data_IF_281534617001
#
_entry.id   IF_281534617001
#
_cell.length_a   1.000
_cell.length_b   1.000
_cell.length_c   1.000
_cell.angle_alpha   90.00
_cell.angle_beta   90.00
_cell.angle_gamma   90.00
#
_symmetry.space_group_name_H-M   'P 1'
#
loop_
_entity.id
_entity.type
_entity.pdbx_description
1 polymer ?
#
# COMPACT_ATOMS: atom_id res chain seq x y z
N UNK A 1 -48.43 6.96 -18.36
CA UNK A 1 -47.41 6.31 -18.31
C UNK A 1 -46.34 7.60 -18.73
N UNK A 2 -45.59 7.97 -17.03
CA UNK A 2 -44.74 8.83 -17.06
C UNK A 2 -42.84 8.48 -17.44
N UNK A 3 -42.27 9.00 -18.60
CA UNK A 3 -41.01 8.60 -19.06
C UNK A 3 -40.40 9.31 -18.46
N UNK A 4 -39.22 8.27 -17.80
CA UNK A 4 -38.18 8.37 -16.82
C UNK A 4 -37.22 9.14 -17.95
N UNK A 5 -36.38 10.25 -17.38
CA UNK A 5 -35.55 11.24 -18.28
C UNK A 5 -34.54 10.10 -18.13
N UNK A 6 -33.21 9.96 -18.86
CA UNK A 6 -32.02 9.53 -19.29
C UNK A 6 -31.51 9.73 -17.94
N UNK A 7 -30.85 8.58 -17.56
CA UNK A 7 -29.78 8.27 -16.53
C UNK A 7 -28.57 9.24 -16.78
N UNK A 8 -28.43 10.26 -15.58
CA UNK A 8 -26.59 10.67 -15.59
C UNK A 8 -25.81 9.68 -15.57
N UNK A 9 -24.61 10.49 -16.64
CA UNK A 9 -23.82 9.40 -16.54
C UNK A 9 -23.24 8.87 -15.62
N UNK A 10 -22.73 7.98 -15.38
CA UNK A 10 -21.77 7.72 -14.09
C UNK A 10 -20.35 8.30 -13.75
N UNK A 11 -20.83 9.37 -12.65
CA UNK A 11 -19.57 9.70 -12.23
C UNK A 11 -18.23 8.96 -11.86
N UNK A 12 -17.21 9.42 -13.00
CA UNK A 12 -16.01 8.72 -12.25
C UNK A 12 -15.44 9.32 -11.38
N UNK A 13 -15.72 8.57 -10.20
CA UNK A 13 -15.46 9.25 -8.67
C UNK A 13 -14.16 8.99 -8.95
N UNK A 14 -13.45 9.99 -8.57
CA UNK A 14 -11.69 10.13 -8.40
C UNK A 14 -10.96 8.70 -8.04
N UNK A 15 -9.92 7.89 -8.44
CA UNK A 15 -9.66 6.77 -7.29
C UNK A 15 -8.61 7.92 -6.62
N UNK A 16 -8.86 7.89 -5.29
CA UNK A 16 -8.28 9.20 -4.70
C UNK A 16 -6.56 8.73 -4.47
N UNK A 17 -5.93 7.85 -4.72
CA UNK A 17 -4.98 7.37 -4.58
C UNK A 17 -5.10 6.13 -2.95
N UNK A 18 -6.22 5.99 -2.78
CA UNK A 18 -6.53 4.77 -1.26
C UNK A 18 -5.83 3.82 -1.94
N UNK A 19 -5.63 3.15 -2.85
CA UNK A 19 -5.01 2.13 -2.96
C UNK A 19 -3.58 1.88 -2.75
N UNK A 20 -2.38 1.21 -2.56
CA UNK A 20 -1.30 0.73 -3.32
C UNK A 20 -1.18 1.71 -4.59
N UNK A 21 -0.92 2.45 -5.30
CA UNK A 21 -0.73 2.77 -6.69
C UNK A 21 0.40 2.42 -7.26
N UNK A 22 1.68 2.25 -6.85
CA UNK A 22 3.14 1.21 -7.06
C UNK A 22 4.09 0.72 -5.92
N UNK A 23 4.89 0.15 -5.82
CA UNK A 23 5.49 -0.60 -5.05
C UNK A 23 7.09 -1.08 -5.23
N UNK A 24 8.06 -1.23 -4.48
CA UNK A 24 9.24 -1.63 -4.39
C UNK A 24 9.27 -2.78 -3.89
N UNK A 25 10.50 -3.83 -4.42
CA UNK A 25 11.13 -4.64 -3.24
C UNK A 25 12.27 -4.21 -3.19
N UNK A 26 12.69 -4.86 -1.79
CA UNK A 26 13.73 -3.99 -1.33
C UNK A 26 13.86 -5.43 -0.86
N UNK A 27 15.72 -5.82 -0.52
CA UNK A 27 16.36 -6.74 0.20
C UNK A 27 16.83 -6.61 1.62
N UNK A 28 16.21 -5.11 2.30
CA UNK A 28 16.01 -4.99 4.11
C UNK A 28 15.36 -3.88 3.74
N UNK A 29 13.97 -4.14 4.46
CA UNK A 29 12.81 -3.29 4.69
C UNK A 29 13.04 -2.36 5.98
N UNK A 30 14.07 -3.06 6.93
CA UNK A 30 14.25 -1.95 7.90
C UNK A 30 15.24 -1.11 7.88
N UNK A 31 16.07 -1.00 6.94
CA UNK A 31 17.06 0.17 6.54
C UNK A 31 16.55 0.83 5.65
N UNK A 32 15.73 0.51 4.67
CA UNK A 32 15.18 1.05 4.10
C UNK A 32 13.96 2.09 4.19
N UNK A 33 13.26 1.94 5.48
CA UNK A 33 12.66 2.34 6.13
C UNK A 33 12.84 3.43 6.95
N UNK A 34 14.53 2.99 7.80
CA UNK A 34 14.73 3.97 9.04
C UNK A 34 15.40 5.24 7.69
N UNK A 35 16.22 4.77 6.53
CA UNK A 35 16.60 5.96 5.70
C UNK A 35 15.90 7.13 5.30
N UNK A 36 14.58 6.53 4.51
CA UNK A 36 13.64 7.23 4.23
C UNK A 36 12.73 8.09 5.56
N UNK A 37 12.70 7.54 7.47
CA UNK A 37 12.43 8.64 8.34
C UNK A 37 13.30 9.61 8.28
N UNK A 38 14.44 9.38 8.16
CA UNK A 38 15.97 10.22 8.69
C UNK A 38 15.66 10.94 7.36
N UNK A 39 14.92 11.37 6.48
CA UNK A 39 14.92 12.46 5.32
C UNK A 39 13.57 12.58 5.16
N UNK A 40 12.41 12.60 6.52
CA UNK A 40 11.37 12.89 6.77
C UNK A 40 10.06 12.27 6.52
N UNK A 41 10.66 11.05 5.51
CA UNK A 41 8.86 10.54 5.28
C UNK A 41 8.50 9.68 6.72
N UNK A 42 7.15 9.82 6.50
CA UNK A 42 6.40 9.84 7.55
C UNK A 42 5.37 8.40 7.11
N UNK A 43 5.89 6.89 7.36
CA UNK A 43 4.92 5.73 6.97
C UNK A 43 3.88 5.70 7.71
N UNK A 44 2.52 5.05 6.87
CA UNK A 44 1.10 4.91 7.52
C UNK A 44 1.29 3.93 8.64
N UNK A 45 0.31 4.10 9.59
CA UNK A 45 0.11 2.86 10.58
C UNK A 45 -1.02 2.44 9.64
N UNK A 46 -0.43 0.59 9.58
CA UNK A 46 -1.53 -0.13 8.75
C UNK A 46 -2.44 -1.27 10.46
N UNK A 47 -3.01 -1.05 10.22
CA UNK A 47 -3.96 -1.35 11.17
C UNK A 47 -4.96 -2.34 10.72
N UNK A 48 -5.05 -3.36 9.84
CA UNK A 48 -5.99 -4.32 9.64
C UNK A 48 -6.07 -6.16 10.02
N UNK A 49 -7.17 -6.13 9.33
CA UNK A 49 -7.66 -7.29 10.24
C UNK A 49 -6.53 -8.67 9.63
N UNK A 50 -5.52 -9.42 10.38
CA UNK A 50 -4.55 -9.83 9.76
C UNK A 50 -3.45 -9.92 9.46
N UNK A 51 -2.90 -8.55 9.58
CA UNK A 51 -1.55 -7.69 9.79
C UNK A 51 -1.22 -7.68 11.09
N UNK A 52 -0.21 -8.17 11.30
CA UNK A 52 0.66 -7.75 12.19
C UNK A 52 2.10 -6.57 11.89
N UNK A 53 1.38 -5.51 12.41
CA UNK A 53 2.44 -4.33 12.42
C UNK A 53 2.84 -4.30 13.66
N UNK A 54 4.90 -3.93 13.19
CA UNK A 54 5.76 -3.64 14.24
C UNK A 54 6.65 -2.36 13.80
N UNK A 55 6.82 -1.21 14.41
CA UNK A 55 7.17 0.30 13.85
C UNK A 55 6.87 0.48 12.78
N UNK A 56 5.63 0.52 12.06
CA UNK A 56 4.70 0.60 10.83
C UNK A 56 5.31 0.06 9.66
N UNK A 57 6.24 -1.14 9.67
CA UNK A 57 6.34 -2.89 9.00
C UNK A 57 4.72 -3.47 8.97
N UNK A 58 4.07 -4.05 8.46
CA UNK A 58 3.46 -5.11 8.60
C UNK A 58 3.76 -6.50 8.07
N UNK A 59 3.84 -7.34 8.31
CA UNK A 59 3.96 -9.13 8.18
C UNK A 59 3.05 -9.07 7.14
N UNK A 60 2.70 -9.73 6.22
CA UNK A 60 2.21 -10.48 5.44
C UNK A 60 2.15 -12.13 5.09
N UNK A 61 1.68 -12.41 5.42
CA UNK A 61 1.64 -14.38 5.15
C UNK A 61 1.03 -14.60 3.61
N UNK A 62 1.61 -15.39 3.37
CA UNK A 62 0.52 -15.89 2.31
C UNK A 62 1.20 -14.91 0.26
N UNK A 63 1.63 -13.77 0.65
CA UNK A 63 1.42 -12.82 -0.59
C UNK A 63 2.52 -13.53 -1.60
N UNK A 64 2.08 -13.28 -2.96
CA UNK A 64 2.45 -13.28 -3.77
C UNK A 64 3.38 -14.76 -4.28
N UNK A 65 2.32 -15.76 -4.92
CA UNK A 65 3.12 -17.03 -5.28
C UNK A 65 3.70 -16.88 -6.61
N UNK A 66 4.11 -15.90 -7.26
CA UNK A 66 5.30 -15.77 -8.07
C UNK A 66 6.18 -15.26 -8.19
N UNK A 67 6.67 -15.00 -6.29
CA UNK A 67 7.70 -14.58 -5.89
C UNK A 67 8.47 -15.68 -5.33
N UNK A 68 8.47 -16.80 -5.16
CA UNK A 68 9.11 -18.30 -4.52
C UNK A 68 8.94 -17.84 -2.71
N UNK A 69 8.41 -17.05 -2.34
CA UNK A 69 8.23 -16.80 -1.01
C UNK A 69 7.01 -16.96 -0.40
N UNK A 70 7.68 -17.14 0.85
CA UNK A 70 6.45 -17.52 2.12
C UNK A 70 5.65 -16.55 2.54
N UNK A 71 6.09 -15.37 2.08
CA UNK A 71 5.41 -14.00 2.46
C UNK A 71 5.87 -13.10 2.38
N UNK A 72 5.25 -11.61 2.69
CA UNK A 72 6.68 -10.02 2.42
C UNK A 72 6.06 -9.60 3.86
N UNK A 73 6.99 -8.60 3.92
CA UNK A 73 7.37 -7.18 4.76
C UNK A 73 6.82 -5.79 4.22
N UNK A 74 5.92 -5.01 4.30
CA UNK A 74 5.38 -4.54 3.55
C UNK A 74 5.45 -2.91 4.40
N UNK A 75 5.81 -1.46 3.58
CA UNK A 75 5.25 -0.53 4.50
C UNK A 75 4.97 -0.01 3.41
N UNK A 76 4.17 1.44 4.27
CA UNK A 76 3.42 2.13 3.17
C UNK A 76 3.57 4.10 4.10
N UNK A 77 3.65 4.26 2.76
CA UNK A 77 3.74 6.04 2.47
C UNK A 77 3.03 6.90 1.75
N UNK A 78 2.98 8.57 1.68
CA UNK A 78 2.54 9.20 0.59
C UNK A 78 3.38 9.95 0.45
N UNK A 79 3.12 10.03 -1.16
CA UNK A 79 4.28 10.98 -2.14
C UNK A 79 3.42 12.38 -1.87
N UNK A 80 3.92 13.25 -2.02
CA UNK A 80 3.50 14.93 -2.11
C UNK A 80 2.38 15.24 -2.70
N UNK A 81 1.69 14.49 -3.89
CA UNK A 81 0.72 14.49 -4.72
C UNK A 81 -0.54 13.01 -3.89
N UNK A 82 -0.09 12.77 -2.53
CA UNK A 82 -1.46 12.19 -1.98
C UNK A 82 -1.03 10.39 -2.13
N UNK A 83 -0.51 9.96 -2.98
CA UNK A 83 -0.43 8.56 -3.48
C UNK A 83 0.16 7.76 -2.61
N UNK A 84 -0.61 6.22 -2.55
CA UNK A 84 -0.16 5.66 -1.34
C UNK A 84 0.82 4.77 -2.50
N UNK A 85 2.12 4.78 -1.57
CA UNK A 85 3.05 4.38 -2.26
C UNK A 85 3.64 2.84 -1.14
N UNK A 86 4.11 1.68 -1.34
CA UNK A 86 4.54 0.64 -0.96
C UNK A 86 5.95 0.06 -1.20
N UNK A 87 6.59 -0.01 0.10
CA UNK A 87 7.75 -1.02 0.41
C UNK A 87 7.92 -2.37 0.56
N UNK A 88 8.25 -3.60 -0.15
CA UNK A 88 8.08 -5.06 0.76
C UNK A 88 9.26 -5.63 0.23
N UNK A 89 9.50 -6.28 1.17
CA UNK A 89 10.86 -6.77 1.46
C UNK A 89 9.76 -8.75 1.20
N UNK A 90 10.40 -9.58 0.26
CA UNK A 90 9.91 -11.01 0.48
C UNK A 90 10.69 -11.67 1.57
N UNK A 91 9.80 -12.46 2.06
CA UNK A 91 10.19 -13.42 3.19
C UNK A 91 10.65 -14.81 2.63
N UNK A 92 11.51 -15.12 2.19
CA UNK A 92 11.82 -16.43 1.32
C UNK A 92 12.31 -17.50 2.39
#
# INVERSE_FOLDING_TARGET
MSHAGPEPPPTLLPCPGTFTQMGWEVDDIETAVSRLRERGVVFEGVDAPGLRTKNGIADVDGNYPSKHARGERAAWFRDSEGNLLGIGEPVR
#
